data_IF_866357835273
#
_entry.id   IF_866357835273
#
_cell.length_a   1.000
_cell.length_b   1.000
_cell.length_c   1.000
_cell.angle_alpha   90.00
_cell.angle_beta   90.00
_cell.angle_gamma   90.00
#
_symmetry.space_group_name_H-M   'P 1'
#
loop_
_entity.id
_entity.type
_entity.pdbx_description
1 polymer ?
#
# COMPACT_ATOMS: atom_id res chain seq x y z
N UNK A 1 -20.83 -3.66 12.56
CA UNK A 1 -20.05 -2.51 11.97
C UNK A 1 -19.40 -3.15 11.05
N UNK A 2 -18.74 -2.43 9.86
CA UNK A 2 -18.11 -2.31 8.83
C UNK A 2 -16.67 -2.52 9.42
N UNK A 3 -16.03 -3.35 9.04
CA UNK A 3 -14.09 -3.43 9.67
C UNK A 3 -13.49 -2.98 8.77
N UNK A 4 -12.59 -1.88 9.18
CA UNK A 4 -11.58 -1.23 8.02
C UNK A 4 -10.40 -1.28 8.56
N UNK A 5 -9.04 -2.09 7.84
CA UNK A 5 -7.67 -2.21 8.42
C UNK A 5 -6.69 -1.00 7.79
N UNK A 6 -6.65 0.28 7.99
CA UNK A 6 -5.50 0.72 7.47
C UNK A 6 -4.29 0.96 8.11
N UNK A 7 -3.76 0.75 6.39
CA UNK A 7 -1.50 0.71 6.82
C UNK A 7 -1.61 1.35 6.59
N UNK A 8 -0.60 2.25 6.97
CA UNK A 8 0.53 3.26 6.80
C UNK A 8 1.90 3.34 7.44
N UNK A 9 3.40 4.00 6.41
CA UNK A 9 3.84 4.51 7.79
C UNK A 9 3.27 5.49 8.47
N UNK A 10 4.01 4.98 9.62
CA UNK A 10 2.79 6.25 11.09
C UNK A 10 1.98 6.47 10.52
N UNK A 11 0.81 5.60 10.57
CA UNK A 11 -0.92 5.26 10.19
C UNK A 11 -1.58 6.65 11.23
N UNK A 12 -1.26 6.51 12.20
CA UNK A 12 -2.44 7.46 13.57
C UNK A 12 -1.79 8.90 12.77
N UNK A 13 -1.10 9.36 12.11
CA UNK A 13 -0.86 10.73 11.51
C UNK A 13 -2.06 11.07 10.79
N UNK A 14 -2.84 9.93 9.94
CA UNK A 14 -3.50 10.36 8.68
C UNK A 14 -5.08 9.68 9.53
N UNK A 15 -5.30 9.96 10.82
CA UNK A 15 -6.37 9.16 11.67
C UNK A 15 -7.57 10.57 11.20
N UNK A 16 -7.26 11.95 11.10
CA UNK A 16 -8.08 12.87 10.82
C UNK A 16 -8.79 12.55 9.12
N UNK A 17 -7.83 12.18 8.34
CA UNK A 17 -8.83 12.19 7.10
C UNK A 17 -9.08 10.56 6.89
N UNK A 18 -8.73 9.60 7.22
CA UNK A 18 -9.05 8.57 7.33
C UNK A 18 -10.94 8.31 8.04
N UNK A 19 -11.02 8.86 8.73
CA UNK A 19 -12.55 9.01 9.81
C UNK A 19 -13.24 9.52 8.92
N UNK A 20 -12.37 10.46 7.91
CA UNK A 20 -13.72 11.55 7.29
C UNK A 20 -14.01 10.92 6.39
N UNK A 21 -13.08 10.31 5.40
CA UNK A 21 -13.59 9.56 4.67
C UNK A 21 -14.24 8.28 4.60
N UNK A 22 -14.19 7.47 5.46
CA UNK A 22 -14.51 5.78 6.26
C UNK A 22 -15.27 6.24 7.18
N UNK A 23 -16.30 7.07 7.11
CA UNK A 23 -16.96 7.49 8.65
C UNK A 23 -18.43 5.95 9.44
N UNK A 24 -18.28 5.13 8.52
CA UNK A 24 -19.24 4.29 9.18
C UNK A 24 -18.45 3.05 9.01
N UNK A 25 -17.08 2.89 9.21
CA UNK A 25 -16.12 1.88 9.63
C UNK A 25 -15.47 1.96 11.00
N UNK A 26 -15.11 0.63 11.78
CA UNK A 26 -14.39 0.59 12.34
C UNK A 26 -12.75 -0.14 12.06
N UNK A 27 -12.45 1.43 12.25
CA UNK A 27 -10.82 1.68 11.96
C UNK A 27 -9.59 0.88 12.46
N UNK A 28 -9.34 -0.10 12.18
CA UNK A 28 -7.89 -0.60 13.17
C UNK A 28 -6.73 0.30 11.88
N UNK A 29 -5.74 0.96 12.75
CA UNK A 29 -4.35 1.56 12.44
C UNK A 29 -3.29 0.51 12.72
N UNK A 30 -2.99 0.45 11.50
CA UNK A 30 -1.14 -0.43 11.75
C UNK A 30 -0.52 0.26 11.08
N UNK A 31 0.41 1.20 12.37
CA UNK A 31 1.44 1.85 11.79
C UNK A 31 3.17 1.65 11.71
N UNK A 32 3.44 1.23 10.40
CA UNK A 32 4.45 0.43 9.96
C UNK A 32 5.79 1.49 10.85
N UNK A 33 6.69 0.83 11.35
CA UNK A 33 8.00 1.38 11.47
C UNK A 33 9.24 1.19 10.41
N UNK A 34 9.52 2.85 10.14
CA UNK A 34 11.11 2.55 9.11
C UNK A 34 11.81 1.31 10.08
N UNK A 35 12.59 2.39 10.78
CA UNK A 35 13.45 1.76 11.31
C UNK A 35 13.86 0.44 11.90
N UNK A 36 15.15 -0.60 11.88
CA UNK A 36 14.77 -1.49 11.84
C UNK A 36 13.98 -2.91 11.88
N UNK A 37 13.00 -2.11 10.49
CA UNK A 37 11.94 -3.55 10.20
C UNK A 37 12.29 -3.44 8.66
N UNK A 38 11.89 -5.07 7.82
CA UNK A 38 11.92 -5.01 6.89
C UNK A 38 10.44 -5.21 5.90
N UNK A 39 9.99 -5.48 5.12
CA UNK A 39 8.67 -5.56 4.29
C UNK A 39 8.16 -7.05 5.04
N UNK A 40 8.72 -8.08 5.61
CA UNK A 40 8.08 -9.36 5.74
C UNK A 40 7.76 -9.01 7.63
N UNK A 41 8.36 -8.15 7.78
CA UNK A 41 7.96 -7.73 8.89
C UNK A 41 6.98 -6.71 9.49
N UNK A 42 6.70 -6.13 8.06
CA UNK A 42 5.15 -5.31 8.34
C UNK A 42 4.33 -6.09 7.86
N UNK A 43 4.91 -7.21 6.44
CA UNK A 43 3.61 -7.86 6.60
C UNK A 43 3.38 -8.92 8.06
N UNK A 44 4.17 -9.26 8.73
CA UNK A 44 3.78 -9.68 9.94
C UNK A 44 2.23 -8.85 11.34
N UNK A 45 3.73 -8.16 11.47
CA UNK A 45 2.92 -7.06 12.24
C UNK A 45 1.32 -6.80 11.43
N UNK A 46 0.60 -6.60 10.68
CA UNK A 46 -0.44 -6.29 9.76
C UNK A 46 -1.38 -7.31 10.07
N UNK A 47 -0.59 -8.81 9.83
CA UNK A 47 -1.60 -9.97 9.73
C UNK A 47 -1.93 -10.05 11.30
N UNK A 48 -1.00 -9.65 12.24
CA UNK A 48 -1.40 -9.97 13.99
C UNK A 48 -2.25 -8.55 14.16
N UNK A 49 -2.34 -7.19 13.65
CA UNK A 49 -2.97 -6.69 13.64
C UNK A 49 -4.94 -6.99 13.38
N UNK A 50 -4.23 -7.86 12.30
CA UNK A 50 -6.08 -8.18 11.80
C UNK A 50 -6.41 -9.32 12.72
N UNK A 51 -5.80 -10.27 12.92
CA UNK A 51 -5.70 -11.74 13.77
C UNK A 51 -6.76 -12.56 13.21
N UNK A 52 -7.88 -13.00 13.48
CA UNK A 52 -9.23 -13.80 12.96
C UNK A 52 -10.48 -12.95 12.51
N UNK A 53 -10.32 -11.77 12.25
CA UNK A 53 -11.43 -11.01 12.14
C UNK A 53 -11.60 -10.77 10.55
N UNK A 54 -12.60 -10.83 10.26
CA UNK A 54 -13.02 -10.89 8.79
C UNK A 54 -12.62 -9.03 8.76
N UNK A 55 -12.19 -8.90 6.96
CA UNK A 55 -12.03 -7.86 7.05
C UNK A 55 -12.51 -6.97 5.99
N UNK A 56 -13.45 -5.87 5.74
CA UNK A 56 -14.87 -5.43 4.90
C UNK A 56 -13.68 -4.70 3.79
N UNK A 57 -12.65 -4.11 4.41
CA UNK A 57 -12.11 -3.21 3.75
C UNK A 57 -10.37 -2.62 4.34
N UNK A 58 -9.56 -3.16 3.24
CA UNK A 58 -8.24 -3.13 3.69
C UNK A 58 -7.64 -1.95 2.62
N UNK A 59 -7.13 -1.23 3.26
CA UNK A 59 -6.64 0.38 2.97
C UNK A 59 -4.76 0.51 2.85
N UNK A 60 -4.55 0.52 1.86
CA UNK A 60 -2.64 1.04 2.33
C UNK A 60 -2.21 1.95 1.52
N UNK A 61 -1.86 2.87 2.17
CA UNK A 61 -1.20 3.60 1.58
C UNK A 61 0.59 4.27 1.63
N UNK A 62 1.26 4.75 0.22
CA UNK A 62 2.56 4.13 0.40
C UNK A 62 3.00 3.17 0.33
N UNK A 63 3.90 3.07 1.20
CA UNK A 63 4.63 1.48 1.61
C UNK A 63 3.71 0.63 2.25
N UNK A 64 2.47 1.01 3.07
CA UNK A 64 1.29 0.56 3.38
C UNK A 64 0.57 0.19 2.14
N UNK A 65 0.24 0.54 0.90
CA UNK A 65 -0.49 0.18 0.06
C UNK A 65 0.30 -1.67 -0.86
N UNK A 66 1.40 -1.14 -0.29
CA UNK A 66 1.84 -2.57 -0.96
C UNK A 66 2.31 -3.67 -0.09
N UNK A 67 2.37 -3.33 1.57
CA UNK A 67 2.18 -4.40 2.65
C UNK A 67 0.30 -4.82 2.60
N UNK A 68 -0.72 -3.87 2.29
CA UNK A 68 -2.21 -4.07 2.21
C UNK A 68 -1.84 -4.99 1.03
N UNK A 69 -1.59 -5.00 -0.42
CA UNK A 69 -1.27 -5.99 -1.45
C UNK A 69 -1.25 -7.36 -0.76
N UNK A 70 0.12 -7.53 -0.22
CA UNK A 70 1.09 -8.30 0.12
C UNK A 70 0.00 -9.23 0.78
N UNK A 71 -0.70 -8.95 1.94
CA UNK A 71 -1.50 -9.50 3.18
C UNK A 71 -2.80 -9.80 2.58
N UNK A 72 -3.05 -9.06 1.66
CA UNK A 72 -4.98 -9.18 0.85
C UNK A 72 -4.99 -10.95 0.23
N UNK A 73 -4.08 -11.42 -0.43
CA UNK A 73 -3.59 -12.51 -0.69
C UNK A 73 -4.68 -13.99 0.40
N UNK A 74 -3.81 -13.74 1.66
CA UNK A 74 -4.10 -14.38 2.88
C UNK A 74 -5.58 -14.31 3.70
N UNK A 75 -5.45 -12.62 4.10
CA UNK A 75 -6.34 -12.41 4.73
C UNK A 75 -8.23 -12.15 4.33
N UNK A 76 -7.95 -12.23 2.76
CA UNK A 76 -9.45 -12.09 1.66
C UNK A 76 -10.17 -10.80 1.78
N UNK A 77 -9.26 -9.95 2.01
CA UNK A 77 -10.58 -8.60 2.24
C UNK A 77 -11.85 -8.70 1.25
N UNK A 78 -12.86 -7.78 1.84
CA UNK A 78 -14.20 -7.72 0.89
C UNK A 78 -13.76 -6.58 -0.56
N UNK A 79 -12.79 -5.79 -0.17
CA UNK A 79 -12.20 -4.76 -0.57
C UNK A 79 -10.49 -4.31 -0.78
N UNK A 80 -10.18 -4.14 -1.40
CA UNK A 80 -8.92 -3.51 -1.49
C UNK A 80 -8.52 -1.96 -1.97
N UNK A 81 -8.06 -0.93 -1.10
CA UNK A 81 -7.71 0.02 -1.93
C UNK A 81 -6.42 0.50 -1.62
N UNK A 82 -5.68 0.98 -2.65
CA UNK A 82 -4.44 1.08 -2.65
C UNK A 82 -4.04 2.60 -3.17
N UNK A 83 -3.31 3.24 -2.15
CA UNK A 83 -3.20 4.90 -2.50
C UNK A 83 -1.51 4.85 -2.39
N UNK A 84 -1.99 5.43 -3.84
CA UNK A 84 0.09 5.55 -3.89
C UNK A 84 0.89 4.77 -3.51
N UNK A 85 0.98 3.61 -4.43
CA UNK A 85 1.81 2.47 -3.61
C UNK A 85 3.43 2.83 -4.05
N UNK A 86 4.08 2.38 -3.36
CA UNK A 86 5.68 2.73 -3.25
C UNK A 86 6.11 1.96 -4.00
N UNK A 87 7.58 1.72 -4.89
CA UNK A 87 7.97 0.85 -6.06
C UNK A 87 8.60 -0.05 -5.61
N UNK A 88 7.92 -1.47 -4.40
CA UNK A 88 8.77 -2.32 -4.55
C UNK A 88 8.62 -3.12 -5.08
N UNK A 89 8.56 -3.12 -6.14
CA UNK A 89 9.32 -5.06 -7.33
C UNK A 89 10.49 -4.16 -7.68
N UNK A 90 10.70 -6.01 -8.27
CA UNK A 90 11.96 -6.37 -8.83
C UNK A 90 11.77 -5.24 -10.01
N UNK A 91 11.01 -5.51 -10.76
CA UNK A 91 10.56 -5.31 -12.26
C UNK A 91 10.91 -3.40 -11.87
N UNK A 92 10.47 -2.23 -11.02
CA UNK A 92 10.84 -0.96 -11.13
C UNK A 92 12.19 -0.67 -10.16
N UNK A 93 12.95 -1.59 -9.93
CA UNK A 93 14.19 -1.07 -9.34
C UNK A 93 15.52 -0.28 -10.49
N UNK A 94 15.52 -0.96 -11.59
CA UNK A 94 15.48 -0.21 -12.45
C UNK A 94 15.54 1.07 -12.44
N UNK A 95 14.33 1.58 -12.38
CA UNK A 95 14.17 3.26 -11.96
C UNK A 95 14.54 4.28 -11.24
N UNK A 96 15.06 3.35 -10.12
CA UNK A 96 15.49 4.17 -8.54
C UNK A 96 16.46 4.91 -8.79
N UNK A 97 16.46 6.00 -8.23
CA UNK A 97 17.40 6.97 -8.16
C UNK A 97 18.07 6.72 -7.00
N UNK A 98 20.05 7.63 -7.09
CA UNK A 98 20.44 7.56 -5.68
C UNK A 98 19.77 7.84 -4.05
N UNK A 99 19.33 8.56 -4.79
CA UNK A 99 18.27 8.83 -3.38
C UNK A 99 16.81 7.98 -2.75
N UNK A 100 16.24 7.44 -3.65
CA UNK A 100 15.72 6.57 -3.74
C UNK A 100 16.05 5.28 -3.07
N UNK A 101 17.18 4.93 -3.24
CA UNK A 101 17.86 3.44 -2.98
C UNK A 101 18.00 3.79 -1.30
N UNK A 102 18.85 5.25 -1.23
CA UNK A 102 19.79 5.06 -0.15
C UNK A 102 18.71 5.17 1.43
N UNK A 103 17.42 5.72 0.64
CA UNK A 103 16.25 5.95 1.61
C UNK A 103 15.81 4.57 2.12
N UNK A 104 15.58 3.72 1.05
CA UNK A 104 15.30 2.39 0.78
C UNK A 104 16.23 1.12 1.68
N UNK A 105 17.21 1.31 1.41
CA UNK A 105 18.28 0.60 1.91
C UNK A 105 18.30 -0.94 1.80
N UNK A 106 19.68 -1.17 2.18
CA UNK A 106 20.23 -2.70 1.12
C UNK A 106 19.51 -3.69 0.97
N UNK A 107 18.98 -3.49 2.88
CA UNK A 107 18.33 -4.56 3.67
C UNK A 107 16.90 -4.74 2.73
N UNK A 108 16.25 -3.77 2.80
CA UNK A 108 14.54 -3.92 1.82
C UNK A 108 15.07 -4.16 0.41
N UNK A 109 16.14 -3.35 -0.13
CA UNK A 109 16.47 -3.82 -1.58
C UNK A 109 16.81 -4.96 -2.14
N UNK A 110 17.29 -5.72 -1.07
CA UNK A 110 17.25 -7.48 -1.11
C UNK A 110 15.60 -8.39 -1.42
N UNK A 111 14.73 -7.81 -0.16
CA UNK A 111 13.57 -8.04 -0.10
C UNK A 111 12.98 -7.63 -1.61
N UNK A 112 13.05 -6.37 -1.88
CA UNK A 112 12.33 -6.15 -3.31
C UNK A 112 12.59 -6.74 -4.28
N UNK A 113 13.66 -7.14 -4.48
CA UNK A 113 14.25 -7.91 -5.59
C UNK A 113 13.19 -9.46 -5.92
N UNK A 114 13.27 -9.75 -4.52
CA UNK A 114 12.03 -11.23 -4.38
C UNK A 114 10.98 -10.49 -4.57
N UNK A 115 10.49 -9.64 -4.78
CA UNK A 115 9.55 -9.30 -5.13
C UNK A 115 8.73 -9.47 -6.57
N UNK A 116 8.15 -9.84 -7.19
CA UNK A 116 7.73 -9.38 -8.87
C UNK A 116 6.09 -8.90 -9.12
N UNK A 117 5.92 -8.28 -9.64
CA UNK A 117 4.56 -7.94 -9.86
C UNK A 117 3.57 -8.76 -10.80
N UNK A 118 4.21 -9.37 -11.12
CA UNK A 118 3.57 -10.91 -11.88
C UNK A 118 2.88 -11.61 -10.76
N UNK A 119 3.67 -11.47 -9.84
CA UNK A 119 3.22 -13.02 -8.59
C UNK A 119 1.66 -12.34 -8.48
N UNK A 120 0.98 -11.20 -8.78
CA UNK A 120 0.07 -10.59 -8.01
C UNK A 120 -1.25 -10.77 -8.87
N UNK A 121 -2.35 -11.72 -8.84
CA UNK A 121 -3.67 -11.73 -9.18
C UNK A 121 -4.78 -11.01 -8.27
N UNK A 122 -5.75 -10.65 -9.29
CA UNK A 122 -7.33 -10.49 -8.42
C UNK A 122 -7.62 -11.15 -7.53
N UNK A 123 -7.28 -10.71 -6.21
CA UNK A 123 -8.02 -11.86 -4.81
C UNK A 123 -9.54 -11.00 -4.48
N UNK A 124 -9.78 -9.47 -4.83
CA UNK A 124 -11.03 -9.39 -4.15
C UNK A 124 -10.91 -8.27 -5.03
N UNK A 125 -12.08 -7.38 -4.88
CA UNK A 125 -12.57 -5.98 -5.69
C UNK A 125 -11.51 -4.74 -5.53
N UNK A 126 -10.31 -4.78 -6.50
CA UNK A 126 -9.26 -3.78 -5.79
C UNK A 126 -9.80 -2.61 -6.79
N UNK A 127 -9.13 -1.73 -5.97
CA UNK A 127 -8.69 -0.25 -6.48
C UNK A 127 -7.19 0.78 -6.13
N UNK A 128 -6.84 0.83 -7.32
CA UNK A 128 -5.74 1.90 -7.11
C UNK A 128 -5.83 3.35 -7.25
N UNK A 129 -5.50 3.87 -6.08
CA UNK A 129 -5.53 5.07 -6.20
C UNK A 129 -4.09 6.25 -6.32
N UNK A 130 -3.91 6.84 -7.51
CA UNK A 130 -2.98 7.63 -7.17
C UNK A 130 -3.03 9.30 -7.77
N UNK A 131 -1.87 10.24 -7.29
CA UNK A 131 -1.68 11.56 -7.30
C UNK A 131 -1.84 12.00 -8.66
N UNK A 132 -1.91 12.65 -9.80
CA UNK A 132 -1.68 13.31 -10.93
C UNK A 132 0.00 14.06 -10.56
N UNK A 133 0.44 14.59 -9.76
CA UNK A 133 1.12 14.92 -9.24
C UNK A 133 2.68 14.13 -8.62
N UNK A 134 2.37 13.07 -8.43
CA UNK A 134 2.94 11.95 -8.04
C UNK A 134 4.18 11.78 -8.81
N UNK A 135 5.45 11.30 -8.27
CA UNK A 135 6.59 10.68 -8.66
C UNK A 135 6.25 9.95 -9.76
N UNK A 136 7.10 10.08 -10.74
CA UNK A 136 6.67 9.00 -12.43
C UNK A 136 7.20 7.94 -12.15
N UNK A 137 8.17 7.25 -11.18
CA UNK A 137 8.06 5.70 -10.64
C UNK A 137 6.85 5.34 -10.08
N UNK A 138 6.16 6.10 -9.18
CA UNK A 138 5.01 5.92 -8.48
C UNK A 138 3.69 5.61 -9.33
N UNK A 139 3.35 6.87 -10.35
CA UNK A 139 2.26 6.34 -11.58
C UNK A 139 2.55 5.14 -12.15
N UNK A 140 3.92 4.86 -12.60
CA UNK A 140 4.22 3.43 -13.71
C UNK A 140 4.58 2.02 -12.35
N UNK A 141 4.36 2.22 -11.31
CA UNK A 141 4.04 0.96 -10.73
C UNK A 141 2.83 1.20 -9.95
N UNK A 142 1.79 1.95 -10.49
CA UNK A 142 0.45 1.98 -10.52
C UNK A 142 -0.02 1.00 -11.60
N UNK A 143 0.34 2.17 -12.38
CA UNK A 143 -0.06 1.01 -14.17
C UNK A 143 0.31 -0.34 -13.90
N UNK A 144 1.16 -0.24 -13.73
CA UNK A 144 2.00 -2.22 -13.69
C UNK A 144 1.33 -2.89 -13.03
N UNK A 145 0.86 -2.26 -11.82
CA UNK A 145 -0.17 -2.92 -10.59
C UNK A 145 -1.42 -3.34 -11.32
N UNK A 146 -1.92 -1.90 -11.98
CA UNK A 146 -3.62 -2.00 -12.33
C UNK A 146 -3.51 -2.79 -13.60
N UNK A 147 -2.67 -3.04 -14.05
CA UNK A 147 -2.72 -3.97 -15.52
C UNK A 147 -2.66 -5.06 -15.02
N UNK A 148 -1.83 -5.78 -14.36
CA UNK A 148 -1.40 -6.84 -13.84
C UNK A 148 -2.44 -7.29 -13.24
N UNK A 149 -3.04 -7.09 -12.04
CA UNK A 149 -4.37 -7.07 -11.12
C UNK A 149 -5.41 -7.28 -11.83
N UNK A 150 -5.94 -6.37 -12.81
CA UNK A 150 -6.58 -5.99 -13.81
C UNK A 150 -7.61 -4.90 -12.90
N UNK A 151 -7.22 -4.18 -12.37
CA UNK A 151 -8.52 -3.02 -11.34
C UNK A 151 -7.92 -1.91 -11.71
N UNK A 152 -8.77 -1.08 -11.54
CA UNK A 152 -8.65 0.80 -12.27
C UNK A 152 -7.46 1.04 -11.17
N UNK A 153 -6.94 1.95 -12.30
CA UNK A 153 -6.11 2.70 -11.47
C UNK A 153 -6.55 4.35 -11.87
N UNK A 154 -7.35 5.25 -10.90
CA UNK A 154 -7.83 6.18 -10.40
C UNK A 154 -6.83 7.37 -10.37
N UNK A 155 -6.60 7.80 -11.20
CA UNK A 155 -5.55 9.07 -11.15
C UNK A 155 -6.65 10.69 -10.54
N UNK A 156 -6.03 10.95 -9.51
CA UNK A 156 -6.86 12.13 -8.61
C UNK A 156 -6.17 13.38 -9.06
N UNK A 157 -6.41 14.07 -9.45
CA UNK A 157 -6.16 15.73 -10.02
C UNK A 157 -5.55 16.47 -8.93
N UNK A 158 -4.39 17.54 -8.78
CA UNK A 158 -3.56 18.26 -7.80
C UNK A 158 -3.61 17.46 -6.91
N UNK A 159 -3.20 16.31 -6.73
CA UNK A 159 -2.44 15.35 -5.90
C UNK A 159 -1.17 14.84 -5.98
N UNK A 160 -0.81 14.77 -4.52
CA UNK A 160 0.73 14.01 -4.61
C UNK A 160 0.86 13.88 -3.57
N UNK A 161 1.94 13.09 -3.01
CA UNK A 161 2.25 12.16 -2.31
C UNK A 161 2.13 12.83 -0.59
N UNK A 162 1.76 13.94 -0.54
CA UNK A 162 1.53 14.57 0.51
C UNK A 162 0.07 14.65 1.06
N UNK A 163 -0.49 14.96 -0.10
CA UNK A 163 -1.62 15.35 0.08
C UNK A 163 -3.05 14.50 -0.81
N UNK A 164 -2.67 13.66 -0.78
CA UNK A 164 -3.68 12.63 -2.00
C UNK A 164 -4.72 12.04 -0.64
N UNK A 165 -3.89 12.14 0.63
CA UNK A 165 -5.68 11.68 1.65
C UNK A 165 -6.13 12.28 2.10
N UNK A 166 -5.98 13.80 2.25
CA UNK A 166 -6.83 15.12 2.48
C UNK A 166 -8.19 15.27 1.53
#
# INVERSE_FOLDING_TARGET
MKKLVFVALDAKEYKKHIVKKYPDFDIKYVSLKWKFNLIKDWIAETKKCIGNDSVDLLVGFSVGGIIALLVAKDVKPKKLEIISPSPFFNEVLKLYRKTILNITGKKRIAEIKNLSIKDFKKYCKTTIYIGSEELEIMKQTSDMLGKQIGCPVVVLKNKNHRNILQ
#
